data_IF_082951828825
#
_entry.id   IF_082951828825
#
_cell.length_a   1.000
_cell.length_b   1.000
_cell.length_c   1.000
_cell.angle_alpha   90.00
_cell.angle_beta   90.00
_cell.angle_gamma   90.00
#
_symmetry.space_group_name_H-M   'P 1'
#
loop_
_entity.id
_entity.type
_entity.pdbx_description
1 polymer ?
#
# COMPACT_ATOMS: atom_id res chain seq x y z
N UNK A 1 27.41 8.61 -26.95
CA UNK A 1 26.78 9.13 -26.51
C UNK A 1 25.45 9.41 -27.46
N UNK A 2 24.60 9.09 -27.59
CA UNK A 2 23.61 8.81 -28.47
C UNK A 2 22.29 10.27 -27.26
N UNK A 3 21.61 11.36 -28.36
CA UNK A 3 21.27 12.20 -27.21
C UNK A 3 19.89 11.67 -27.59
N UNK A 4 18.65 11.49 -26.66
CA UNK A 4 17.99 11.18 -26.87
C UNK A 4 16.82 12.16 -27.39
N UNK A 5 16.48 12.06 -28.44
CA UNK A 5 15.82 12.91 -29.26
C UNK A 5 14.35 12.77 -28.54
N UNK A 6 13.91 13.13 -27.78
CA UNK A 6 12.41 13.62 -26.88
C UNK A 6 11.99 14.20 -28.02
N UNK A 7 10.98 13.85 -28.99
CA UNK A 7 9.79 14.21 -30.11
C UNK A 7 8.85 14.63 -29.22
N UNK A 8 8.85 16.22 -28.57
CA UNK A 8 7.66 16.39 -28.63
C UNK A 8 6.92 17.00 -29.03
N UNK A 9 5.92 15.65 -29.15
CA UNK A 9 4.36 16.28 -29.78
C UNK A 9 3.83 17.05 -29.34
N UNK A 10 3.13 17.84 -29.79
CA UNK A 10 2.12 18.90 -29.32
C UNK A 10 0.82 17.80 -29.48
N UNK A 11 0.12 18.38 -28.28
CA UNK A 11 -0.90 17.41 -27.90
C UNK A 11 -2.22 17.82 -29.03
N UNK A 12 -2.49 19.45 -29.74
CA UNK A 12 -2.99 19.37 -30.43
C UNK A 12 -3.06 18.81 -32.15
N UNK A 13 -1.89 18.51 -32.28
CA UNK A 13 -1.08 17.90 -33.89
C UNK A 13 -1.43 16.50 -33.91
N UNK A 14 -2.12 15.65 -32.49
CA UNK A 14 -2.50 14.45 -32.39
C UNK A 14 -3.78 13.98 -33.13
N UNK A 15 -3.87 12.82 -34.03
CA UNK A 15 -5.29 12.46 -34.41
C UNK A 15 -5.85 12.05 -33.49
N UNK A 16 -7.21 11.79 -33.52
CA UNK A 16 -8.33 11.86 -32.32
C UNK A 16 -8.07 10.21 -32.19
N UNK A 17 -7.72 9.30 -32.53
CA UNK A 17 -7.74 7.89 -32.32
C UNK A 17 -6.31 7.64 -30.76
N UNK A 18 -5.33 8.64 -31.48
CA UNK A 18 -3.62 8.41 -30.42
C UNK A 18 -4.34 9.42 -29.00
N UNK A 19 -4.98 10.30 -29.26
CA UNK A 19 -5.56 10.61 -27.92
C UNK A 19 -6.57 10.56 -26.81
N UNK A 20 -7.09 9.78 -27.14
CA UNK A 20 -8.33 8.05 -27.20
C UNK A 20 -7.28 7.25 -26.02
N UNK A 21 -6.27 6.66 -26.92
CA UNK A 21 -5.41 5.50 -26.25
C UNK A 21 -4.50 6.26 -25.39
N UNK A 22 -4.10 7.53 -25.42
CA UNK A 22 -3.13 8.37 -24.34
C UNK A 22 -4.27 8.56 -23.10
N UNK A 23 -5.32 9.44 -23.48
CA UNK A 23 -6.41 8.67 -22.28
C UNK A 23 -6.90 7.41 -21.49
N UNK A 24 -7.02 6.65 -22.10
CA UNK A 24 -6.90 5.62 -21.85
C UNK A 24 -6.10 4.49 -20.57
N UNK A 25 -4.78 5.53 -21.24
CA UNK A 25 -3.52 4.84 -20.69
C UNK A 25 -3.23 5.33 -19.56
N UNK A 26 -3.36 6.77 -19.27
CA UNK A 26 -3.40 7.76 -18.35
C UNK A 26 -4.31 7.53 -16.86
N UNK A 27 -5.79 7.28 -17.50
CA UNK A 27 -7.15 6.31 -16.29
C UNK A 27 -6.21 5.16 -15.61
N UNK A 28 -6.26 4.21 -16.46
CA UNK A 28 -5.51 3.02 -15.93
C UNK A 28 -4.05 3.30 -14.95
N UNK A 29 -3.63 4.27 -15.23
CA UNK A 29 -2.40 4.29 -14.66
C UNK A 29 -2.72 5.06 -13.07
N UNK A 30 -3.61 6.06 -13.36
CA UNK A 30 -4.14 7.00 -11.84
C UNK A 30 -4.71 5.54 -11.31
N UNK A 31 -5.56 4.75 -11.58
CA UNK A 31 -6.65 3.93 -10.83
C UNK A 31 -5.77 2.65 -10.51
N UNK A 32 -4.26 2.34 -10.87
CA UNK A 32 -3.12 1.65 -10.11
C UNK A 32 -2.42 2.28 -9.08
N UNK A 33 -1.99 4.02 -9.01
CA UNK A 33 -1.51 4.70 -8.12
C UNK A 33 -2.57 4.56 -7.05
N UNK A 34 -3.80 4.66 -7.14
CA UNK A 34 -4.75 5.04 -6.13
C UNK A 34 -4.83 3.48 -5.31
N UNK A 35 -4.85 2.22 -5.87
CA UNK A 35 -4.73 1.23 -5.56
C UNK A 35 -3.22 1.32 -4.58
N UNK A 36 -2.39 0.99 -5.50
CA UNK A 36 -0.66 0.93 -4.34
C UNK A 36 -0.62 1.83 -3.35
N UNK A 37 -1.17 3.09 -3.42
CA UNK A 37 -1.56 4.22 -1.95
C UNK A 37 -2.38 3.43 -1.39
N UNK A 38 -3.50 3.31 -1.66
CA UNK A 38 -4.53 2.41 -0.34
C UNK A 38 -3.61 0.95 -0.15
N UNK A 39 -3.11 0.41 -0.43
CA UNK A 39 -2.29 -0.58 -0.33
C UNK A 39 -0.89 -0.41 1.00
N UNK A 40 -0.43 0.48 0.55
CA UNK A 40 0.54 1.09 1.39
C UNK A 40 0.55 1.94 2.43
N UNK A 41 -0.53 2.31 2.70
CA UNK A 41 -1.67 3.01 3.33
C UNK A 41 -1.93 1.43 4.45
N UNK A 42 -2.49 0.46 4.38
CA UNK A 42 -2.99 -0.27 5.48
C UNK A 42 -1.36 -1.07 6.01
N UNK A 43 -0.16 -1.31 4.38
CA UNK A 43 0.97 -1.76 5.65
C UNK A 43 1.19 -0.91 6.70
N UNK A 44 1.47 0.84 6.34
CA UNK A 44 1.99 1.78 7.77
C UNK A 44 1.26 1.23 8.32
N UNK A 45 -0.14 1.32 8.30
CA UNK A 45 -0.89 0.90 9.67
C UNK A 45 -0.52 -0.72 10.37
N UNK A 46 -0.62 -1.36 9.90
CA UNK A 46 -0.27 -2.17 10.39
C UNK A 46 1.44 -2.46 11.13
N UNK A 47 2.54 -1.89 10.17
CA UNK A 47 3.63 -1.98 11.01
C UNK A 47 3.47 -0.64 12.18
N UNK A 48 2.71 0.45 12.40
CA UNK A 48 2.44 0.76 13.77
C UNK A 48 1.70 0.28 14.20
N UNK A 49 0.81 -0.62 14.07
CA UNK A 49 -0.60 -1.69 14.93
C UNK A 49 0.77 -2.54 15.70
N UNK A 50 1.77 -3.26 14.91
CA UNK A 50 3.07 -3.83 15.31
C UNK A 50 3.72 -3.34 15.85
N UNK A 51 4.13 -2.25 16.23
CA UNK A 51 5.33 -1.15 16.97
C UNK A 51 4.54 -1.05 18.50
N UNK A 52 3.44 -0.76 18.35
CA UNK A 52 2.95 -0.49 19.42
C UNK A 52 2.42 -1.63 20.30
N UNK A 53 2.04 -3.37 19.73
CA UNK A 53 2.22 -4.22 20.67
C UNK A 53 3.10 -4.45 20.81
N UNK A 54 4.68 -4.46 20.31
CA UNK A 54 5.42 -4.30 20.55
C UNK A 54 6.37 -3.85 21.93
N UNK A 55 5.80 -2.40 21.99
CA UNK A 55 6.20 -1.72 23.10
C UNK A 55 4.97 -2.17 24.37
N UNK A 56 3.83 -2.29 23.91
CA UNK A 56 2.81 -2.66 25.26
C UNK A 56 3.70 -4.40 25.56
N UNK A 57 3.84 -5.03 24.83
CA UNK A 57 4.96 -6.78 25.09
C UNK A 57 5.67 -5.64 26.48
N UNK A 58 6.48 -5.18 26.07
CA UNK A 58 7.81 -4.57 26.63
C UNK A 58 7.34 -4.14 28.24
N UNK A 59 6.41 -3.65 28.34
CA UNK A 59 5.83 -3.40 29.76
C UNK A 59 5.03 -4.56 30.33
N UNK A 60 4.43 -5.50 29.73
CA UNK A 60 4.33 -6.91 30.19
C UNK A 60 5.16 -7.51 31.38
N UNK A 61 4.77 -7.19 32.73
CA UNK A 61 5.35 -8.37 33.50
C UNK A 61 5.46 -10.08 33.57
N UNK A 62 6.03 -10.55 33.77
CA UNK A 62 5.76 -11.83 34.00
C UNK A 62 4.61 -12.54 34.93
N UNK A 63 4.22 -13.12 34.26
CA UNK A 63 2.47 -13.44 35.03
C UNK A 63 1.03 -12.73 34.70
N UNK A 64 0.99 -11.73 33.69
CA UNK A 64 0.74 -11.15 32.85
C UNK A 64 -0.21 -12.49 31.84
N UNK A 65 -1.65 -12.83 32.09
CA UNK A 65 -2.07 -13.49 30.50
C UNK A 65 -2.40 -12.81 28.88
N UNK A 66 -1.68 -13.21 28.50
CA UNK A 66 -1.93 -12.70 26.56
C UNK A 66 -2.97 -13.69 26.35
N UNK A 67 -4.02 -12.69 25.70
CA UNK A 67 -4.89 -13.23 25.22
C UNK A 67 -4.33 -13.25 23.51
N UNK A 68 -4.16 -14.28 22.60
CA UNK A 68 -3.86 -14.51 21.36
C UNK A 68 -4.84 -15.15 20.89
N UNK A 69 -5.34 -14.43 19.22
CA UNK A 69 -6.70 -14.99 18.30
C UNK A 69 -6.01 -16.23 17.97
N UNK A 70 -6.10 -17.23 18.00
CA UNK A 70 -5.69 -18.58 16.87
C UNK A 70 -6.22 -18.71 15.98
N UNK A 71 -7.58 -17.80 15.64
CA UNK A 71 -8.33 -17.90 14.07
C UNK A 71 -9.17 -16.93 14.71
N UNK A 72 -10.18 -16.48 13.54
CA UNK A 72 -11.03 -15.21 13.39
C UNK A 72 -12.02 -15.26 14.78
N UNK A 73 -12.62 -16.60 14.86
CA UNK A 73 -13.32 -16.49 15.85
C UNK A 73 -12.75 -17.24 17.27
N UNK A 74 -11.91 -17.74 17.67
CA UNK A 74 -11.27 -18.77 18.54
C UNK A 74 -9.92 -17.91 19.00
N UNK A 75 -9.81 -17.21 20.41
CA UNK A 75 -8.47 -16.74 21.01
C UNK A 75 -8.52 -17.64 22.33
N UNK A 76 -6.75 -17.75 22.69
CA UNK A 76 -6.14 -18.86 23.35
C UNK A 76 -5.83 -17.97 24.40
N UNK A 77 -5.44 -18.04 25.84
CA UNK A 77 -5.20 -17.49 26.74
C UNK A 77 -3.76 -17.94 26.99
N UNK A 78 -2.40 -17.62 27.21
CA UNK A 78 -1.43 -18.21 26.81
C UNK A 78 -0.78 -17.27 28.10
N UNK A 79 -0.62 -18.19 29.75
CA UNK A 79 0.65 -17.59 30.41
C UNK A 79 1.88 -18.08 30.18
N UNK A 80 2.83 -16.80 31.04
CA UNK A 80 4.23 -17.07 31.04
C UNK A 80 4.62 -17.86 31.93
#
# INVERSE_FOLDING_TARGET
>A
MAGENVMTVDVNELPLPRLTQIKQELDTQVEIFGSSLQQLKIAQKKYGDSKECVERMQNMKEGNSLLVPLTDSVSLFILD
#
